data_IF_457303642335
#
_entry.id   IF_457303642335
#
_cell.length_a   1.000
_cell.length_b   1.000
_cell.length_c   1.000
_cell.angle_alpha   90.00
_cell.angle_beta   90.00
_cell.angle_gamma   90.00
#
_symmetry.space_group_name_H-M   'P 1'
#
loop_
_entity.id
_entity.type
_entity.pdbx_description
1 polymer ?
#
# COMPACT_ATOMS: atom_id res chain seq x y z
N UNK A 1 -0.79 -8.46 -25.04
CA UNK A 1 -0.45 -7.60 -24.03
C UNK A 1 -1.07 -7.84 -22.34
N UNK A 2 -0.42 -7.08 -21.48
CA UNK A 2 -0.76 -7.69 -20.31
C UNK A 2 -1.43 -7.00 -19.83
N UNK A 3 -2.84 -7.61 -19.21
CA UNK A 3 -4.32 -7.17 -18.48
C UNK A 3 -3.98 -6.46 -17.13
N UNK A 4 -3.96 -5.26 -17.17
CA UNK A 4 -4.37 -5.06 -15.88
C UNK A 4 -6.00 -4.68 -15.21
N UNK A 5 -6.53 -5.20 -14.35
CA UNK A 5 -7.55 -5.49 -13.63
C UNK A 5 -7.80 -4.11 -12.87
N UNK A 6 -9.31 -3.45 -12.48
CA UNK A 6 -9.44 -2.70 -12.00
C UNK A 6 -10.63 -2.88 -11.35
N UNK A 7 -10.62 -2.98 -9.76
CA UNK A 7 -11.95 -2.87 -9.63
C UNK A 7 -12.94 -1.70 -9.45
N UNK A 8 -13.64 -1.88 -9.51
CA UNK A 8 -14.77 -0.36 -9.25
C UNK A 8 -14.63 0.41 -7.97
N UNK A 9 -14.20 -0.84 -6.96
CA UNK A 9 -14.71 -0.14 -5.77
C UNK A 9 -16.13 -0.08 -5.33
N UNK A 10 -16.60 0.46 -4.15
CA UNK A 10 -17.79 0.61 -3.52
C UNK A 10 -18.59 1.24 -4.99
N UNK A 11 -19.89 1.13 -5.61
CA UNK A 11 -20.02 2.26 -6.91
C UNK A 11 -21.16 3.27 -6.49
N UNK A 12 -21.12 3.29 -4.78
CA UNK A 12 -21.77 5.00 -4.50
C UNK A 12 -21.16 5.67 -4.17
N UNK A 13 -19.42 5.37 -4.10
CA UNK A 13 -18.36 6.11 -3.73
C UNK A 13 -17.81 6.66 -4.99
N UNK A 14 -16.53 7.55 -4.93
CA UNK A 14 -16.01 8.02 -5.99
C UNK A 14 -14.90 6.75 -6.90
N UNK A 15 -14.78 5.75 -6.61
CA UNK A 15 -14.44 4.81 -7.39
C UNK A 15 -14.20 4.68 -8.70
N UNK A 16 -15.90 5.24 -9.51
CA UNK A 16 -16.05 5.36 -10.61
C UNK A 16 -15.84 6.20 -10.88
N UNK A 17 -15.68 7.63 -11.33
CA UNK A 17 -15.52 8.64 -11.29
C UNK A 17 -14.30 8.85 -11.48
N UNK A 18 -13.34 8.37 -10.76
CA UNK A 18 -11.45 8.59 -10.93
C UNK A 18 -11.08 7.16 -11.39
N UNK A 19 -12.32 6.04 -11.93
CA UNK A 19 -11.62 5.45 -12.69
C UNK A 19 -11.48 5.82 -14.12
N UNK A 20 -12.64 6.25 -14.11
CA UNK A 20 -13.38 6.87 -15.72
C UNK A 20 -12.30 8.06 -16.31
N UNK A 21 -12.05 8.87 -15.29
CA UNK A 21 -11.45 10.10 -15.41
C UNK A 21 -9.92 9.97 -15.34
N UNK A 22 -9.40 8.35 -14.94
CA UNK A 22 -7.97 8.09 -14.78
C UNK A 22 -7.50 7.33 -16.34
N UNK A 23 -8.52 6.54 -16.80
CA UNK A 23 -8.80 5.80 -17.86
C UNK A 23 -8.40 7.01 -19.37
N UNK A 24 -9.79 8.42 -18.91
CA UNK A 24 -9.58 9.15 -20.20
C UNK A 24 -8.40 10.24 -20.16
N UNK A 25 -7.82 10.12 -18.58
CA UNK A 25 -6.52 11.34 -18.26
C UNK A 25 -5.24 11.37 -20.09
N UNK A 26 -5.09 10.34 -20.55
CA UNK A 26 -3.94 10.29 -21.46
C UNK A 26 -2.69 9.73 -21.12
N UNK A 27 -2.81 9.90 -19.60
CA UNK A 27 -1.28 9.42 -18.76
C UNK A 27 -1.38 8.24 -18.66
N UNK A 28 -1.79 6.93 -18.94
CA UNK A 28 -1.55 5.85 -18.63
C UNK A 28 -0.33 5.23 -19.90
N UNK A 29 0.28 4.12 -19.11
CA UNK A 29 0.96 3.66 -20.40
C UNK A 29 0.53 2.92 -21.08
N UNK A 30 1.33 3.46 -22.63
CA UNK A 30 0.80 2.33 -23.50
C UNK A 30 1.30 1.27 -23.96
N UNK A 31 0.39 0.02 -24.25
CA UNK A 31 0.90 -1.07 -24.18
C UNK A 31 0.30 -2.44 -22.98
N UNK A 32 -0.57 -1.86 -22.45
CA UNK A 32 -1.48 -3.04 -21.69
C UNK A 32 -2.71 -2.28 -21.73
N UNK A 33 -3.76 -3.36 -21.24
CA UNK A 33 -5.21 -3.56 -21.64
C UNK A 33 -5.58 -3.23 -20.14
N UNK A 34 -6.42 -2.29 -20.15
CA UNK A 34 -7.53 -2.34 -18.92
C UNK A 34 -8.66 -2.91 -18.71
N UNK A 35 -8.98 -3.69 -17.64
CA UNK A 35 -10.05 -4.10 -17.54
C UNK A 35 -10.97 -3.61 -16.61
N UNK A 36 -11.67 -2.90 -16.65
CA UNK A 36 -12.47 -2.35 -15.24
C UNK A 36 -13.70 -3.67 -14.67
N UNK A 37 -13.59 -3.74 -13.62
CA UNK A 37 -14.57 -4.88 -12.76
C UNK A 37 -15.27 -4.39 -11.51
N UNK A 38 -16.80 -4.99 -11.76
CA UNK A 38 -17.61 -4.10 -11.16
C UNK A 38 -19.10 -4.08 -11.67
N UNK A 39 -20.01 -3.52 -10.67
CA UNK A 39 -21.50 -3.09 -11.43
C UNK A 39 -21.69 -1.78 -10.60
N UNK A 40 -22.06 -0.90 -11.99
CA UNK A 40 -22.05 0.53 -11.50
C UNK A 40 -23.60 0.36 -11.55
N UNK A 41 -24.30 -0.29 -11.87
CA UNK A 41 -25.80 0.66 -11.34
C UNK A 41 -26.03 -0.21 -10.25
N UNK A 42 -25.49 -0.73 -9.15
CA UNK A 42 -25.39 -1.31 -7.96
C UNK A 42 -25.77 -0.29 -6.79
N UNK A 43 -24.73 0.93 -7.14
CA UNK A 43 -24.96 2.04 -6.26
C UNK A 43 -25.45 3.35 -6.72
N UNK A 44 -26.09 4.20 -5.61
CA UNK A 44 -26.52 5.35 -6.00
C UNK A 44 -25.05 6.37 -5.44
N UNK A 45 -24.60 7.47 -6.21
CA UNK A 45 -23.32 8.06 -5.93
C UNK A 45 -23.88 8.89 -4.33
N UNK A 46 -23.06 8.68 -3.17
CA UNK A 46 -22.96 9.69 -2.14
C UNK A 46 -24.18 8.72 -1.25
N UNK A 47 -25.02 7.50 -1.36
CA UNK A 47 -25.78 6.72 -1.03
C UNK A 47 -25.11 5.17 -0.59
N UNK A 48 -24.44 4.96 -0.06
CA UNK A 48 -23.90 3.65 0.52
C UNK A 48 -25.21 2.63 1.16
N UNK A 49 -25.11 1.45 0.58
CA UNK A 49 -25.96 0.68 1.27
C UNK A 49 -25.50 -0.80 0.77
N UNK A 50 -26.29 -1.77 1.36
CA UNK A 50 -26.24 -3.59 1.58
C UNK A 50 -25.44 -3.83 -0.21
N UNK A 51 -26.58 -3.52 -1.33
CA UNK A 51 -26.54 -3.67 -2.77
C UNK A 51 -25.46 -2.97 -2.59
N UNK A 52 -24.35 -2.37 -2.89
CA UNK A 52 -23.33 -1.19 -3.09
C UNK A 52 -22.31 -2.16 -2.52
N UNK A 53 -22.34 -2.19 -1.50
CA UNK A 53 -21.51 -3.04 -0.72
C UNK A 53 -20.80 -4.83 -1.11
N UNK A 54 -21.98 -5.26 -1.51
CA UNK A 54 -22.32 -6.37 -2.05
C UNK A 54 -21.49 -6.51 -3.42
N UNK A 55 -21.73 -5.14 -4.27
CA UNK A 55 -21.55 -4.96 -5.69
C UNK A 55 -19.79 -4.95 -5.62
N UNK A 56 -18.75 -4.03 -4.30
CA UNK A 56 -17.85 -4.35 -4.24
C UNK A 56 -17.19 -5.17 -3.58
N UNK A 57 -17.87 -5.67 -2.97
CA UNK A 57 -17.01 -7.49 -2.77
C UNK A 57 -17.28 -8.54 -4.29
N UNK A 58 -18.26 -8.31 -4.64
CA UNK A 58 -18.25 -9.14 -5.59
C UNK A 58 -17.08 -9.11 -6.61
N UNK A 59 -17.05 -7.80 -6.96
CA UNK A 59 -15.56 -7.37 -7.68
C UNK A 59 -14.42 -7.62 -6.96
N UNK A 60 -14.21 -7.44 -5.99
CA UNK A 60 -13.12 -7.83 -5.31
C UNK A 60 -12.91 -9.33 -5.90
N UNK A 61 -13.67 -10.09 -5.24
CA UNK A 61 -13.97 -11.84 -5.69
C UNK A 61 -13.99 -12.29 -7.01
N UNK A 62 -14.37 -11.40 -8.21
CA UNK A 62 -14.17 -11.23 -9.73
C UNK A 62 -12.67 -11.40 -9.96
N UNK A 63 -11.94 -10.21 -9.07
CA UNK A 63 -10.35 -10.04 -9.42
C UNK A 63 -9.31 -11.05 -8.88
N UNK A 64 -9.85 -11.52 -7.74
CA UNK A 64 -9.06 -12.50 -6.83
C UNK A 64 -9.15 -13.52 -7.90
N UNK A 65 -10.30 -14.18 -8.32
CA UNK A 65 -10.47 -15.29 -9.18
C UNK A 65 -9.42 -15.04 -10.51
N UNK A 66 -9.99 -14.21 -11.19
CA UNK A 66 -8.97 -13.64 -12.63
C UNK A 66 -7.65 -13.68 -12.06
N UNK A 67 -7.18 -13.16 -11.27
CA UNK A 67 -5.69 -13.08 -10.85
C UNK A 67 -5.19 -14.59 -10.89
N UNK A 68 -5.99 -15.70 -10.22
CA UNK A 68 -5.65 -17.05 -10.35
C UNK A 68 -5.60 -17.54 -11.70
N UNK A 69 -6.77 -17.29 -12.50
CA UNK A 69 -7.02 -18.91 -13.39
C UNK A 69 -6.26 -17.81 -14.54
N UNK A 70 -6.19 -16.64 -14.51
CA UNK A 70 -5.81 -16.42 -16.14
C UNK A 70 -4.06 -15.62 -16.26
N UNK A 71 -3.96 -15.10 -17.29
CA UNK A 71 -3.03 -14.45 -17.22
C UNK A 71 -2.87 -12.40 -17.08
N UNK A 72 -3.87 -12.33 -16.38
CA UNK A 72 -3.90 -10.70 -15.52
C UNK A 72 -2.34 -10.71 -14.60
N UNK A 73 -1.91 -9.56 -15.31
CA UNK A 73 -0.69 -9.40 -14.70
C UNK A 73 -1.01 -8.63 -13.89
N UNK A 74 -1.66 -7.46 -13.07
CA UNK A 74 -1.99 -6.90 -11.80
C UNK A 74 -3.42 -6.43 -11.69
N UNK A 75 -3.63 -6.38 -10.30
CA UNK A 75 -4.53 -5.64 -10.06
C UNK A 75 -4.50 -3.61 -9.29
N UNK A 76 -5.28 -3.47 -10.05
CA UNK A 76 -5.54 -1.75 -8.61
C UNK A 76 -6.89 -1.98 -8.51
N UNK A 77 -6.89 -2.20 -7.19
CA UNK A 77 -8.22 -1.49 -6.21
C UNK A 77 -8.49 -0.61 -6.24
N UNK A 78 -9.68 -0.21 -6.46
CA UNK A 78 -11.12 0.82 -6.07
C UNK A 78 -10.90 1.20 -4.64
N UNK A 79 -11.68 2.23 -4.24
CA UNK A 79 -11.47 2.29 -2.71
C UNK A 79 -12.97 1.89 -2.11
N UNK A 80 -13.09 1.14 -1.21
CA UNK A 80 -14.29 0.62 -0.35
C UNK A 80 -14.64 0.70 0.69
N UNK A 81 -15.91 0.31 1.61
CA UNK A 81 -16.56 1.08 2.69
C UNK A 81 -15.64 -0.20 3.36
N UNK A 82 -14.64 -0.47 4.44
CA UNK A 82 -14.56 -1.09 5.15
C UNK A 82 -15.95 -1.77 6.68
N UNK A 83 -16.91 -0.55 6.57
CA UNK A 83 -18.06 -0.76 7.62
C UNK A 83 -19.22 -1.55 6.54
N UNK A 84 -19.40 -1.08 5.35
CA UNK A 84 -20.22 -1.70 4.43
C UNK A 84 -20.33 -3.29 4.14
N UNK A 85 -18.62 -3.48 4.03
CA UNK A 85 -18.18 -4.69 3.80
C UNK A 85 -18.60 -5.86 5.36
N UNK A 86 -17.73 -5.34 6.32
CA UNK A 86 -18.76 -5.43 7.58
C UNK A 86 -20.02 -6.06 7.78
N UNK A 87 -20.98 -5.27 7.55
CA UNK A 87 -22.19 -5.71 7.57
C UNK A 87 -23.14 -6.33 6.69
N UNK A 88 -22.19 -6.49 5.60
CA UNK A 88 -22.90 -7.90 4.71
C UNK A 88 -21.71 -9.15 4.90
N UNK A 89 -20.91 -9.15 5.86
CA UNK A 89 -20.49 -9.97 6.49
C UNK A 89 -18.91 -10.69 6.11
N UNK A 90 -18.45 -9.34 5.43
CA UNK A 90 -17.10 -9.83 5.07
C UNK A 90 -15.95 -10.14 6.24
N UNK A 91 -15.58 -11.63 6.29
CA UNK A 91 -14.69 -11.46 7.28
C UNK A 91 -13.32 -10.91 7.16
N UNK A 92 -12.82 -10.22 6.37
CA UNK A 92 -11.15 -9.74 6.77
C UNK A 92 -11.30 -8.23 7.19
N UNK A 93 -10.34 -7.80 8.09
CA UNK A 93 -10.03 -6.51 8.22
C UNK A 93 -10.06 -5.56 7.03
N UNK A 94 -9.70 -6.21 5.94
CA UNK A 94 -9.65 -5.11 4.89
C UNK A 94 -8.76 -6.10 3.30
N UNK A 95 -9.12 -5.17 2.65
CA UNK A 95 -8.77 -6.01 0.97
C UNK A 95 -6.79 -6.51 1.19
N UNK A 96 -6.05 -6.11 1.69
CA UNK A 96 -5.03 -6.26 1.80
C UNK A 96 -5.04 -8.01 2.31
N UNK A 97 -5.83 -8.25 3.72
CA UNK A 97 -5.92 -9.71 4.08
C UNK A 97 -6.88 -10.62 2.79
N UNK A 98 -7.38 -9.72 2.66
CA UNK A 98 -8.14 -10.39 1.55
C UNK A 98 -7.97 -11.47 0.60
N UNK A 99 -6.83 -10.24 -0.36
CA UNK A 99 -6.17 -10.83 -1.41
C UNK A 99 -4.57 -11.56 -1.01
N UNK A 100 -3.94 -11.58 0.09
CA UNK A 100 -3.48 -12.55 0.81
C UNK A 100 -3.98 -13.81 1.24
N UNK A 101 -5.41 -14.02 1.56
CA UNK A 101 -5.56 -15.42 1.48
C UNK A 101 -6.23 -15.69 0.23
N UNK A 102 -6.88 -15.15 -0.75
CA UNK A 102 -7.46 -15.38 -2.07
C UNK A 102 -6.14 -15.62 -3.11
N UNK A 103 -5.21 -15.06 -2.93
CA UNK A 103 -4.07 -15.12 -3.99
C UNK A 103 -2.89 -16.60 -3.02
N UNK A 104 -3.33 -17.10 -1.31
CA UNK A 104 -2.57 -17.67 -1.09
C UNK A 104 -1.04 -17.74 -0.74
N UNK A 105 -0.96 -16.39 -0.56
CA UNK A 105 0.07 -15.58 -0.02
C UNK A 105 0.43 -15.70 1.18
N UNK A 106 1.63 -16.01 1.62
CA UNK A 106 2.25 -16.54 2.85
C UNK A 106 2.65 -15.14 4.02
N UNK A 107 3.41 -14.52 2.89
CA UNK A 107 4.13 -13.18 4.03
C UNK A 107 3.78 -11.93 2.52
N UNK A 108 2.90 -10.91 3.81
CA UNK A 108 2.85 -9.71 2.79
C UNK A 108 3.25 -8.62 4.08
N UNK A 109 2.89 -7.64 3.36
CA UNK A 109 3.42 -6.12 4.03
C UNK A 109 2.95 -5.04 3.13
N UNK A 110 2.36 -4.17 4.11
CA UNK A 110 2.14 -2.88 3.57
C UNK A 110 3.81 -1.62 3.27
N UNK A 111 3.33 -1.83 2.04
CA UNK A 111 3.99 0.37 1.46
C UNK A 111 3.25 1.02 0.78
N UNK A 112 3.17 2.63 1.29
CA UNK A 112 3.07 3.33 0.62
C UNK A 112 4.10 4.46 -0.35
N UNK A 113 3.92 4.33 -1.64
CA UNK A 113 5.19 5.41 -2.40
C UNK A 113 4.27 6.73 -2.72
N UNK A 114 5.60 7.26 -3.12
CA UNK A 114 4.50 8.74 -3.81
C UNK A 114 5.71 9.01 -4.42
N UNK A 115 6.32 10.49 -4.91
CA UNK A 115 7.01 10.68 -5.96
C UNK A 115 8.57 11.09 -5.03
N UNK A 116 7.90 11.26 -4.22
CA UNK A 116 9.37 11.97 -2.89
C UNK A 116 9.64 10.55 -2.11
N UNK A 117 8.76 10.37 -1.36
CA UNK A 117 9.13 9.01 -0.94
C UNK A 117 8.29 7.25 -0.66
N UNK A 118 9.25 6.70 -0.07
CA UNK A 118 8.51 5.55 -0.24
C UNK A 118 8.89 4.73 1.32
N UNK A 119 7.65 3.92 1.78
CA UNK A 119 7.77 4.19 2.92
C UNK A 119 7.33 2.54 3.81
N UNK A 120 7.65 1.47 3.84
CA UNK A 120 7.32 -0.02 4.29
C UNK A 120 7.19 0.25 6.09
N UNK A 121 5.87 -0.45 6.13
CA UNK A 121 5.53 -0.46 7.81
C UNK A 121 5.69 -1.57 8.22
N UNK A 122 6.96 -1.77 9.38
CA UNK A 122 6.77 -2.71 10.47
C UNK A 122 5.30 -3.03 11.07
N UNK A 123 4.63 -2.14 11.85
CA UNK A 123 3.44 -2.35 12.31
C UNK A 123 2.15 -1.15 11.39
N UNK A 124 0.78 -2.02 11.56
CA UNK A 124 0.32 -1.31 11.09
C UNK A 124 -0.73 -1.07 11.54
N UNK A 125 -1.92 -1.48 11.60
CA UNK A 125 -3.32 -0.55 12.17
C UNK A 125 -3.20 -1.58 13.52
N UNK A 126 -2.38 -1.32 14.76
CA UNK A 126 -2.73 -1.56 16.18
C UNK A 126 -2.92 -0.13 16.83
N UNK A 127 -3.07 0.31 17.85
CA UNK A 127 -2.73 1.44 18.58
C UNK A 127 -1.73 1.39 18.81
N UNK A 128 -1.42 2.45 19.07
CA UNK A 128 0.29 3.00 19.29
C UNK A 128 0.66 2.54 21.11
N UNK A 129 0.01 2.15 21.59
CA UNK A 129 0.35 1.40 23.04
C UNK A 129 0.69 0.12 23.10
N UNK A 130 0.58 -0.15 21.87
CA UNK A 130 0.13 -1.86 21.30
C UNK A 130 2.24 -1.88 20.68
N UNK A 131 2.31 -1.14 19.53
CA UNK A 131 3.23 -0.80 18.95
C UNK A 131 4.64 -1.63 19.56
N UNK A 132 5.12 -1.11 20.69
CA UNK A 132 6.56 -1.31 21.70
C UNK A 132 6.31 -3.19 21.70
N UNK A 133 5.01 -3.84 21.82
CA UNK A 133 4.83 -5.06 22.26
C UNK A 133 4.53 -5.86 21.54
N UNK A 134 4.25 -5.53 20.21
CA UNK A 134 4.55 -6.25 19.17
C UNK A 134 4.83 -5.86 17.89
N UNK A 135 5.76 -5.47 17.96
CA UNK A 135 6.74 -5.20 17.52
C UNK A 135 8.26 -6.03 17.64
N UNK A 136 8.72 -6.89 16.47
CA UNK A 136 9.73 -7.49 16.62
C UNK A 136 10.84 -7.77 15.65
N UNK A 137 11.90 -8.37 15.68
CA UNK A 137 12.87 -8.44 14.48
C UNK A 137 12.35 -9.10 13.29
N UNK A 138 11.09 -9.89 13.73
CA UNK A 138 10.68 -10.84 12.58
C UNK A 138 9.49 -9.70 11.09
N UNK A 139 8.65 -8.44 11.92
CA UNK A 139 8.15 -8.19 11.50
C UNK A 139 9.05 -6.99 10.66
N UNK A 140 10.27 -6.18 11.16
CA UNK A 140 11.27 -5.98 10.25
C UNK A 140 11.84 -6.25 9.06
N UNK A 141 12.30 -7.82 9.30
CA UNK A 141 12.85 -8.74 8.75
C UNK A 141 12.30 -8.63 7.05
N UNK A 142 11.03 -8.85 7.15
CA UNK A 142 9.83 -8.73 6.39
C UNK A 142 9.35 -8.22 5.81
N UNK A 143 9.36 -6.78 6.41
CA UNK A 143 8.91 -5.68 5.25
C UNK A 143 10.43 -5.50 4.86
N UNK A 144 11.41 -5.48 5.49
CA UNK A 144 12.28 -4.78 5.01
C UNK A 144 13.07 -6.05 3.33
N UNK A 145 12.79 -6.98 3.70
CA UNK A 145 13.02 -8.46 2.79
C UNK A 145 12.02 -7.95 1.30
N UNK A 146 10.90 -7.34 1.52
CA UNK A 146 10.01 -6.78 0.57
C UNK A 146 9.92 -5.52 0.14
N UNK A 147 10.12 -5.24 1.13
CA UNK A 147 10.45 -3.30 0.61
C UNK A 147 11.81 -3.70 -0.85
N UNK A 148 12.89 -4.42 -0.38
CA UNK A 148 13.77 -4.94 -1.44
C UNK A 148 13.78 -5.13 -2.75
N UNK A 149 12.92 -5.96 -2.52
CA UNK A 149 12.38 -6.66 -3.62
C UNK A 149 11.57 -5.97 -4.53
N UNK A 150 10.09 -5.20 -3.90
CA UNK A 150 9.81 -4.16 -4.48
C UNK A 150 10.68 -2.95 -5.23
N UNK A 151 11.70 -2.43 -4.67
CA UNK A 151 12.49 -1.64 -5.14
C UNK A 151 13.42 -2.54 -6.61
N UNK A 152 13.76 -3.29 -6.45
CA UNK A 152 14.42 -4.39 -7.62
C UNK A 152 13.61 -4.24 -8.37
N UNK A 153 12.15 -4.93 -8.48
CA UNK A 153 11.27 -4.46 -9.38
C UNK A 153 11.23 -3.64 -9.81
N UNK A 154 11.43 -2.46 -9.69
CA UNK A 154 11.25 -1.02 -10.16
C UNK A 154 12.63 -0.75 -10.77
N UNK A 155 13.26 -1.51 -11.10
CA UNK A 155 14.50 -1.41 -11.68
C UNK A 155 15.86 -0.86 -10.59
N UNK A 156 15.90 -0.72 -9.35
CA UNK A 156 16.80 -0.46 -8.55
C UNK A 156 17.76 -1.61 -7.87
N UNK A 157 18.73 -1.95 -8.26
CA UNK A 157 19.74 -3.12 -8.60
C UNK A 157 20.03 -3.41 -7.06
N UNK A 158 20.51 -2.07 -6.60
CA UNK A 158 20.96 -2.50 -4.89
C UNK A 158 20.72 -0.67 -4.40
N UNK A 159 18.92 -2.01 -3.88
CA UNK A 159 18.33 -0.63 -2.92
C UNK A 159 19.41 -0.31 -1.73
N UNK A 160 18.99 1.21 -1.43
CA UNK A 160 19.39 1.71 0.03
C UNK A 160 18.07 1.88 0.69
N UNK A 161 18.15 1.37 1.93
CA UNK A 161 16.84 1.47 2.63
C UNK A 161 17.23 2.07 4.25
N UNK A 162 16.48 3.02 4.37
CA UNK A 162 16.75 3.99 6.16
C UNK A 162 15.93 2.68 6.54
N UNK A 163 16.28 2.72 8.08
CA UNK A 163 15.20 2.01 8.95
C UNK A 163 15.22 2.98 10.04
N UNK A 164 13.46 3.53 10.05
CA UNK A 164 13.85 4.03 11.80
C UNK A 164 13.93 3.59 12.80
N UNK A 165 14.46 4.61 14.54
CA UNK A 165 14.47 3.90 15.09
C UNK A 165 12.69 4.17 16.28
N UNK A 166 12.11 2.95 17.14
CA UNK A 166 10.78 3.38 17.48
C UNK A 166 10.73 4.93 18.25
N UNK A 167 11.75 4.55 19.02
CA UNK A 167 12.11 5.76 20.30
C UNK A 167 12.58 7.47 19.76
N UNK A 168 12.10 8.34 20.63
CA UNK A 168 13.05 9.64 19.46
C UNK A 168 14.42 9.66 20.12
N UNK A 169 15.21 10.44 19.24
CA UNK A 169 16.68 10.57 19.01
C UNK A 169 16.93 8.86 18.82
N UNK A 170 16.60 7.94 18.19
CA UNK A 170 16.82 6.48 18.03
C UNK A 170 16.73 6.10 19.41
N UNK A 171 16.27 5.92 20.62
CA UNK A 171 16.54 5.41 21.85
C UNK A 171 17.76 6.62 22.68
N UNK A 172 18.97 7.34 22.23
CA UNK A 172 19.98 7.68 22.84
C UNK A 172 20.66 6.94 23.45
N UNK A 173 21.01 5.91 22.69
CA UNK A 173 21.74 4.48 24.13
C UNK A 173 21.29 3.95 24.70
N UNK A 174 20.06 4.21 25.00
CA UNK A 174 18.96 3.67 25.87
C UNK A 174 18.67 4.55 26.96
N UNK A 175 18.73 5.74 26.63
CA UNK A 175 17.69 7.00 27.70
C UNK A 175 16.61 6.62 27.34
N UNK A 176 15.89 6.57 26.23
CA UNK A 176 14.63 6.94 25.92
C UNK A 176 13.95 5.45 25.34
N UNK A 177 14.37 4.30 26.19
CA UNK A 177 14.15 3.13 25.37
C UNK A 177 15.25 1.73 24.71
N UNK A 178 14.88 0.60 25.19
CA UNK A 178 16.09 -0.86 24.81
C UNK A 178 15.35 -0.85 23.10
N UNK A 179 14.26 -0.62 22.50
CA UNK A 179 14.15 -1.53 21.28
C UNK A 179 14.81 -1.56 19.91
N UNK A 180 15.45 -0.72 20.14
CA UNK A 180 16.39 0.28 18.95
C UNK A 180 17.68 -0.83 19.15
N UNK A 181 18.43 -1.29 20.10
CA UNK A 181 18.87 -2.35 20.55
C UNK A 181 18.63 -3.47 20.53
N UNK A 182 18.27 -3.70 21.01
CA UNK A 182 17.28 -5.46 21.39
C UNK A 182 16.84 -6.01 20.28
N UNK A 183 15.49 -4.98 19.62
CA UNK A 183 14.77 -5.34 18.39
C UNK A 183 15.61 -4.71 16.72
N UNK A 184 15.22 -4.17 16.50
CA UNK A 184 15.87 -3.08 15.30
C UNK A 184 17.21 -2.96 14.89
N UNK A 185 18.56 -3.17 15.71
CA UNK A 185 19.51 -3.07 15.20
C UNK A 185 19.63 -4.57 14.80
N UNK A 186 19.55 -6.04 15.65
CA UNK A 186 19.22 -7.24 15.53
C UNK A 186 19.05 -7.43 13.77
N UNK A 187 17.69 -7.06 13.98
CA UNK A 187 16.76 -6.85 12.60
C UNK A 187 17.84 -6.23 11.35
N UNK A 188 18.53 -4.98 11.58
CA UNK A 188 19.08 -4.44 10.12
C UNK A 188 19.96 -5.11 9.84
N UNK A 189 21.09 -6.16 11.20
CA UNK A 189 22.01 -7.03 10.91
C UNK A 189 22.10 -7.92 9.89
N UNK A 190 20.64 -8.65 10.32
CA UNK A 190 19.99 -9.62 9.86
C UNK A 190 19.89 -9.55 8.19
N UNK A 191 19.19 -7.89 7.99
CA UNK A 191 19.17 -7.61 6.27
C UNK A 191 20.43 -7.67 5.51
N UNK A 192 21.18 -7.09 6.79
CA UNK A 192 22.35 -7.10 5.42
C UNK A 192 23.20 -8.11 5.33
N UNK A 193 23.09 -9.16 6.18
CA UNK A 193 23.85 -10.55 5.82
C UNK A 193 23.29 -11.10 5.20
N UNK A 194 21.79 -10.88 4.49
CA UNK A 194 21.36 -11.60 3.11
C UNK A 194 22.11 -11.22 2.03
N UNK A 195 22.09 -9.77 1.61
CA UNK A 195 22.94 -8.87 0.85
C UNK A 195 21.62 -8.46 -0.38
N UNK A 196 20.51 -8.29 0.00
CA UNK A 196 19.49 -8.15 -0.94
C UNK A 196 19.57 -6.15 -0.79
N UNK A 197 19.87 -5.88 -0.33
CA UNK A 197 19.93 -4.32 -0.03
C UNK A 197 20.69 -4.02 0.75
N UNK A 198 21.31 -2.47 0.86
CA UNK A 198 21.80 -1.83 1.99
C UNK A 198 20.96 -1.47 2.99
N UNK A 199 21.05 -1.62 4.02
CA UNK A 199 20.11 -1.06 5.53
C UNK A 199 20.74 -0.29 6.43
N UNK A 200 20.38 1.07 6.70
CA UNK A 200 21.02 1.69 7.32
C UNK A 200 20.43 2.21 8.67
N UNK A 201 20.94 2.18 9.96
CA UNK A 201 20.06 2.64 11.15
C UNK A 201 20.20 1.82 12.11
N UNK A 202 19.43 2.04 13.59
CA UNK A 202 18.24 2.61 13.80
C UNK A 202 18.34 4.25 13.20
N UNK A 203 17.73 4.95 12.57
CA UNK A 203 18.00 6.28 12.09
C UNK A 203 16.70 6.87 12.87
N UNK A 204 17.40 8.05 13.33
CA UNK A 204 16.37 9.07 14.59
C UNK A 204 15.73 9.52 13.35
N UNK A 205 14.24 9.37 13.64
CA UNK A 205 12.67 9.42 13.13
C UNK A 205 12.03 11.06 12.68
N UNK A 206 12.83 11.66 12.87
CA UNK A 206 12.00 12.93 13.03
C UNK A 206 12.75 13.99 11.44
N UNK A 207 14.56 12.70 11.27
CA UNK A 207 15.80 13.40 10.23
C UNK A 207 15.39 12.81 9.50
N UNK A 208 14.98 11.11 9.37
CA UNK A 208 15.52 10.36 8.27
C UNK A 208 14.57 11.01 7.16
N UNK A 209 13.30 10.95 7.06
CA UNK A 209 12.21 11.39 5.88
C UNK A 209 12.65 12.44 5.09
N UNK A 210 13.49 13.18 5.71
CA UNK A 210 14.10 14.31 4.87
C UNK A 210 15.16 13.92 3.77
N UNK A 211 15.84 13.16 4.44
CA UNK A 211 17.61 12.41 3.31
C UNK A 211 16.73 11.69 2.48
N UNK A 212 15.64 11.11 3.34
CA UNK A 212 14.76 10.14 1.86
C UNK A 212 13.80 10.81 0.87
N UNK A 213 13.13 12.27 1.44
CA UNK A 213 13.22 12.69 -0.05
C UNK A 213 13.89 13.48 -0.52
N UNK A 214 14.76 14.00 -0.19
CA UNK A 214 16.47 14.41 -0.58
C UNK A 214 16.84 13.13 -1.80
N UNK A 215 16.47 11.64 -1.54
CA UNK A 215 17.45 10.84 -2.63
C UNK A 215 18.16 10.38 -2.22
N UNK A 216 18.50 10.83 -0.54
CA UNK A 216 19.45 9.62 0.04
C UNK A 216 19.36 8.15 0.12
N UNK A 217 17.93 7.65 0.50
CA UNK A 217 17.51 6.25 0.38
C UNK A 217 16.29 6.27 -0.71
N UNK A 218 16.16 4.80 -0.96
CA UNK A 218 15.26 4.46 -1.85
C UNK A 218 13.90 4.37 -1.37
N UNK A 219 13.71 3.96 0.23
CA UNK A 219 12.92 3.61 0.99
C UNK A 219 13.06 3.87 2.58
N UNK A 220 11.90 4.07 3.34
CA UNK A 220 12.32 3.67 4.77
C UNK A 220 11.38 2.78 5.51
N UNK A 221 12.32 1.94 6.21
CA UNK A 221 11.06 1.38 7.16
C UNK A 221 10.81 2.13 8.43
N UNK A 222 9.45 2.49 8.37
CA UNK A 222 9.26 2.72 9.92
C UNK A 222 8.37 1.62 10.37
N UNK A 223 8.72 2.65 11.76
CA UNK A 223 8.14 0.96 12.85
C UNK A 223 6.72 0.64 13.48
N UNK A 224 5.96 1.95 12.87
CA UNK A 224 4.49 2.15 13.00
C UNK A 224 4.00 3.11 11.97
N UNK A 225 2.74 2.77 11.69
CA UNK A 225 1.69 3.46 10.48
C UNK A 225 1.98 5.05 10.71
N UNK A 226 1.74 6.01 11.76
CA UNK A 226 1.62 7.37 11.67
C UNK A 226 3.36 7.65 11.05
N UNK A 227 4.18 6.97 12.13
CA UNK A 227 5.27 7.79 11.69
C UNK A 227 5.74 7.72 10.08
N UNK A 228 5.57 6.70 9.41
CA UNK A 228 5.87 6.86 8.16
C UNK A 228 4.54 7.64 7.11
N UNK A 229 3.49 7.16 7.85
CA UNK A 229 2.33 8.12 6.86
C UNK A 229 2.22 9.52 7.26
N UNK A 230 2.76 9.92 7.95
CA UNK A 230 2.51 11.29 8.34
C UNK A 230 3.50 12.04 7.24
N UNK A 231 4.70 12.01 7.42
CA UNK A 231 5.49 12.61 6.69
C UNK A 231 5.11 12.43 5.09
N UNK A 232 5.17 11.22 4.34
CA UNK A 232 4.81 10.79 3.10
C UNK A 232 3.31 11.84 2.63
N UNK A 233 2.44 11.98 3.79
CA UNK A 233 1.19 12.21 3.34
C UNK A 233 1.22 13.27 3.00
N UNK A 234 2.02 14.26 3.63
CA UNK A 234 2.50 15.74 3.81
C UNK A 234 3.36 16.14 2.32
N UNK A 235 3.95 15.01 1.86
CA UNK A 235 4.47 15.62 0.60
C UNK A 235 4.01 15.07 -0.61
N UNK A 236 3.24 13.80 -0.21
CA UNK A 236 2.82 12.99 -1.67
C UNK A 236 0.80 12.78 -1.43
N UNK A 237 0.43 13.26 -0.78
CA UNK A 237 -1.13 12.87 -0.77
C UNK A 237 -1.69 12.78 -1.84
N UNK A 238 -1.76 13.58 -2.86
CA UNK A 238 -2.41 13.57 -4.41
C UNK A 238 -2.13 12.29 -4.97
N UNK A 239 -0.78 11.81 -5.25
CA UNK A 239 -0.24 10.72 -5.99
C UNK A 239 0.30 9.47 -4.89
N UNK A 240 -0.19 9.50 -3.52
CA UNK A 240 0.40 8.28 -2.84
C UNK A 240 -0.24 7.19 -3.02
N UNK A 241 0.12 5.58 -3.53
CA UNK A 241 0.17 4.50 -3.70
C UNK A 241 0.31 3.54 -2.40
N UNK A 242 -0.71 3.25 -2.29
CA UNK A 242 -0.75 1.51 -1.44
C UNK A 242 -0.52 0.59 -2.19
N UNK A 243 0.90 0.05 -1.81
CA UNK A 243 1.05 -1.65 -2.65
C UNK A 243 1.06 -2.52 -1.64
N UNK A 244 0.30 -3.62 -1.58
CA UNK A 244 0.70 -4.78 -1.24
C UNK A 244 1.73 -5.55 -1.44
N UNK A 245 2.88 -5.68 -0.66
CA UNK A 245 3.75 -6.59 -1.02
C UNK A 245 3.37 -8.14 -0.79
N UNK A 246 4.34 -8.76 -1.06
CA UNK A 246 4.61 -10.28 -1.31
C UNK A 246 3.28 -11.04 -1.57
N UNK A 247 2.55 -10.47 -2.46
CA UNK A 247 1.48 -11.21 -3.54
C UNK A 247 1.97 -11.72 -4.84
N UNK A 248 1.45 -12.69 -5.19
CA UNK A 248 2.29 -13.46 -6.39
C UNK A 248 2.01 -12.46 -7.85
N UNK A 249 0.85 -11.52 -7.63
CA UNK A 249 0.97 -10.63 -8.64
C UNK A 249 0.52 -9.07 -8.14
N UNK A 250 1.35 -8.38 -8.76
CA UNK A 250 1.37 -6.88 -7.66
C UNK A 250 -0.65 -6.20 -7.17
N UNK A 251 -0.23 -5.64 -6.48
CA UNK A 251 -1.82 -4.68 -6.37
C UNK A 251 -1.73 -3.90 -5.51
N UNK A 252 -1.80 -2.60 -6.23
CA UNK A 252 -1.88 -1.35 -5.64
C UNK A 252 -3.14 -0.96 -5.44
N UNK A 253 -3.13 0.44 -4.79
CA UNK A 253 -4.75 0.72 -4.61
C UNK A 253 -4.32 2.15 -4.15
N UNK A 254 -4.87 3.40 -4.97
CA UNK A 254 -5.12 4.97 -4.50
C UNK A 254 -5.13 4.93 -3.13
N UNK A 255 -4.48 5.79 -2.00
CA UNK A 255 -4.58 6.34 -0.38
C UNK A 255 -5.49 6.78 -0.30
N UNK A 256 -6.35 6.86 -0.39
CA UNK A 256 -7.87 7.86 0.06
C UNK A 256 -9.45 6.36 -0.23
N UNK A 257 -10.28 6.92 0.52
CA UNK A 257 -10.97 5.82 0.61
C UNK A 257 -12.23 6.65 -0.36
N UNK A 258 -13.35 6.06 0.19
CA UNK A 258 -14.90 5.95 -0.80
C UNK A 258 -15.30 7.57 -1.05
N UNK A 259 -15.12 8.47 -0.11
CA UNK A 259 -15.54 9.64 0.04
C UNK A 259 -16.60 9.82 -0.50
N UNK A 260 -17.52 9.39 0.12
CA UNK A 260 -19.44 9.36 0.02
C UNK A 260 -19.69 10.77 -0.26
N UNK A 261 -19.35 11.70 0.50
CA UNK A 261 -19.93 12.96 0.33
C UNK A 261 -19.64 13.75 -0.68
N UNK A 262 -18.45 13.47 -1.75
CA UNK A 262 -18.68 13.98 -2.86
C UNK A 262 -18.64 13.06 -3.94
N UNK A 263 -19.09 12.34 -3.98
CA UNK A 263 -19.29 11.00 -5.20
C UNK A 263 -20.56 11.46 -6.11
N UNK A 264 -20.03 11.11 -7.37
CA UNK A 264 -20.82 11.71 -8.32
C UNK A 264 -20.72 13.43 -8.64
N UNK A 265 -20.12 14.17 -7.76
CA UNK A 265 -20.22 15.53 -8.16
C UNK A 265 -19.13 16.49 -9.25
N UNK A 266 -18.37 14.94 -9.35
CA UNK A 266 -17.35 15.71 -10.65
C UNK A 266 -16.31 16.56 -9.95
N UNK A 267 -15.84 16.52 -8.51
CA UNK A 267 -15.02 16.74 -8.14
C UNK A 267 -13.42 16.14 -7.23
N UNK A 268 -13.66 14.90 -7.50
CA UNK A 268 -13.12 13.73 -7.30
C UNK A 268 -11.48 13.71 -7.90
N UNK A 269 -10.47 14.21 -7.75
CA UNK A 269 -8.94 13.90 -7.89
C UNK A 269 -8.86 12.81 -8.42
N UNK A 270 -8.29 12.26 -9.80
CA UNK A 270 -7.83 10.85 -10.43
C UNK A 270 -6.55 10.73 -10.33
N UNK A 271 -5.71 11.55 -9.17
CA UNK A 271 -4.21 11.29 -9.90
C UNK A 271 -3.60 10.29 -8.67
N UNK A 272 -3.94 9.84 -7.77
CA UNK A 272 -3.78 8.82 -6.97
C UNK A 272 -4.19 7.60 -7.50
N UNK A 273 -5.28 7.54 -7.95
CA UNK A 273 -5.40 6.34 -8.88
C UNK A 273 -5.07 6.24 -10.12
N UNK A 274 -4.55 7.37 -10.87
CA UNK A 274 -3.59 7.38 -12.09
C UNK A 274 -2.15 6.84 -11.97
N UNK A 275 -1.27 7.05 -10.78
CA UNK A 275 -0.57 6.70 -9.68
C UNK A 275 -0.82 4.91 -9.60
N UNK A 276 -1.58 4.42 -8.81
CA UNK A 276 -1.59 3.31 -8.48
C UNK A 276 -1.82 2.31 -10.12
N UNK A 277 -2.35 3.17 -11.36
CA UNK A 277 -2.33 2.23 -12.39
C UNK A 277 -1.18 1.69 -12.91
N UNK A 278 -0.13 3.33 -12.50
CA UNK A 278 1.13 2.84 -13.52
C UNK A 278 1.66 2.55 -12.77
N UNK A 279 1.96 2.42 -11.69
CA UNK A 279 2.65 1.42 -10.58
C UNK A 279 2.18 0.34 -11.13
N UNK A 280 0.91 -0.05 -10.62
CA UNK A 280 0.49 -1.70 -11.29
C UNK A 280 1.49 -2.29 -12.66
N UNK A 281 1.05 -1.22 -13.66
CA UNK A 281 1.94 -1.47 -15.21
C UNK A 281 3.33 -1.63 -14.87
N UNK A 282 4.20 -0.56 -14.23
CA UNK A 282 5.32 -0.59 -13.78
C UNK A 282 6.09 -2.38 -13.75
N UNK A 283 5.25 -2.75 -12.65
CA UNK A 283 5.52 -4.13 -11.65
C UNK A 283 4.93 -5.61 -12.42
N UNK A 284 3.89 -4.89 -13.53
CA UNK A 284 3.53 -6.38 -14.12
C UNK A 284 4.79 -6.90 -15.09
#
# INVERSE_FOLDING_TARGET
VPEILITLGDPAGIGPEIIDAALASGNLPDGFDFRVIGDRSAGTPGKPDRASARAALDALEEAARLLRETDAAAVVTGPVSKEGLQEIGFPFPGQTEFFTHALHATETGMLLTGPHLTVGLATIHIPLAEVPNQLNPQNILSIGKLTAGFLKQRGIAQPRIAVCGLNPHAGENGAFGHEERNIISPAIASLNRAGIATFTGPHVPDAVFRDAAQGTYHAVIAMYHDQGLIPLKLLDFDEAVNVTLGLPKPRTSPDHGTAFAIAGKGIAKPDSMIAAIRLACQLA
#
